data_IF_719138292951
#
_entry.id   IF_719138292951
#
_cell.length_a   1.000
_cell.length_b   1.000
_cell.length_c   1.000
_cell.angle_alpha   90.00
_cell.angle_beta   90.00
_cell.angle_gamma   90.00
#
_symmetry.space_group_name_H-M   'P 1'
#
loop_
_entity.id
_entity.type
_entity.pdbx_description
1 polymer ?
#
# COMPACT_ATOMS: atom_id res chain seq x y z
N UNK A 1 -3.11 -41.88 17.12
CA UNK A 1 -3.46 -40.30 17.64
C UNK A 1 -2.36 -39.90 16.49
N UNK A 2 -2.86 -38.10 16.28
CA UNK A 2 -2.16 -37.05 15.59
C UNK A 2 -0.97 -37.82 14.19
N UNK A 3 -1.95 -36.95 13.21
CA UNK A 3 -0.60 -37.31 12.18
C UNK A 3 -0.32 -35.64 12.51
N UNK A 4 0.92 -35.70 11.41
CA UNK A 4 1.90 -34.06 12.03
C UNK A 4 1.15 -33.25 11.89
N UNK A 5 1.58 -32.09 12.73
CA UNK A 5 1.24 -30.54 12.81
C UNK A 5 1.81 -30.04 11.49
N UNK A 6 0.81 -30.12 10.56
CA UNK A 6 1.04 -29.36 9.37
C UNK A 6 1.22 -27.62 9.63
N UNK A 7 2.65 -27.45 10.08
CA UNK A 7 3.03 -25.96 9.58
C UNK A 7 2.31 -25.10 8.81
N UNK A 8 0.83 -24.38 8.94
CA UNK A 8 0.53 -23.54 7.89
C UNK A 8 1.39 -22.15 7.70
N UNK A 9 2.30 -22.11 6.83
CA UNK A 9 2.55 -20.93 6.63
C UNK A 9 1.93 -19.43 6.89
N UNK A 10 2.29 -18.17 7.29
CA UNK A 10 1.57 -17.07 7.76
C UNK A 10 0.81 -17.00 6.54
N UNK A 11 -0.57 -16.63 5.81
CA UNK A 11 -1.34 -16.85 4.91
C UNK A 11 -0.79 -14.97 4.46
N UNK A 12 -0.49 -14.25 5.25
CA UNK A 12 -0.51 -12.71 5.26
C UNK A 12 0.90 -12.34 5.58
N UNK A 13 1.54 -11.75 5.37
CA UNK A 13 2.73 -10.49 6.23
C UNK A 13 2.29 -9.23 5.97
N UNK A 14 2.46 -8.44 7.27
CA UNK A 14 2.26 -7.17 7.54
C UNK A 14 3.62 -6.67 7.37
N UNK A 15 3.75 -5.94 6.08
CA UNK A 15 5.11 -5.12 5.87
C UNK A 15 4.85 -3.61 5.78
N UNK A 16 5.52 -2.70 6.35
CA UNK A 16 5.78 -1.59 6.54
C UNK A 16 6.34 -0.66 5.15
N UNK A 17 5.01 0.26 4.65
CA UNK A 17 5.94 0.79 3.25
C UNK A 17 7.36 0.99 3.63
N UNK A 18 7.76 1.60 4.71
CA UNK A 18 9.17 2.16 4.60
C UNK A 18 10.25 1.30 3.76
N UNK A 19 9.51 -0.39 4.40
CA UNK A 19 10.69 -1.21 4.01
C UNK A 19 10.94 -1.64 2.44
N UNK A 20 9.83 -1.44 1.97
CA UNK A 20 9.65 -1.82 0.08
C UNK A 20 10.48 -0.04 -0.56
N UNK A 21 9.87 0.96 0.23
CA UNK A 21 9.66 2.50 -0.62
C UNK A 21 10.44 3.35 0.87
N UNK A 22 11.79 3.04 1.03
CA UNK A 22 12.49 4.26 1.74
C UNK A 22 12.36 5.47 1.63
N UNK A 23 12.56 6.65 2.35
CA UNK A 23 11.90 8.45 1.96
C UNK A 23 12.92 8.30 0.76
N UNK A 24 14.17 8.14 0.51
CA UNK A 24 14.94 8.37 -0.40
C UNK A 24 15.12 7.77 -1.60
N UNK A 25 13.82 6.95 -1.91
CA UNK A 25 13.51 5.58 -2.96
C UNK A 25 13.24 6.95 -4.26
N UNK A 26 13.82 6.25 -5.48
CA UNK A 26 13.72 6.95 -6.42
C UNK A 26 11.89 7.09 -7.19
N UNK A 27 11.14 6.04 -6.46
CA UNK A 27 9.88 5.99 -6.88
C UNK A 27 9.22 7.10 -5.63
N UNK A 28 9.76 7.31 -4.77
CA UNK A 28 8.80 7.80 -4.18
C UNK A 28 8.21 9.09 -4.06
N UNK A 29 8.62 9.70 -5.65
CA UNK A 29 8.12 11.37 -6.66
C UNK A 29 6.35 10.74 -6.67
N UNK A 30 6.53 9.82 -7.61
CA UNK A 30 5.46 9.02 -7.85
C UNK A 30 4.29 9.60 -7.20
N UNK A 31 4.00 9.27 -5.56
CA UNK A 31 3.14 9.38 -4.41
C UNK A 31 2.25 10.91 -5.13
N UNK A 32 3.54 11.36 -4.74
CA UNK A 32 3.18 13.59 -4.88
C UNK A 32 2.60 13.44 -6.00
N UNK A 33 2.97 12.83 -7.26
CA UNK A 33 2.38 13.58 -8.40
C UNK A 33 0.41 13.07 -8.75
N UNK A 34 0.59 11.68 -7.84
CA UNK A 34 -0.70 11.10 -8.12
C UNK A 34 -1.85 11.82 -6.95
N UNK A 35 -1.36 12.69 -5.79
CA UNK A 35 -1.65 12.99 -4.73
C UNK A 35 -2.09 14.65 -5.58
N UNK A 36 -1.25 15.13 -6.01
CA UNK A 36 -1.54 16.57 -6.52
C UNK A 36 -2.55 16.32 -7.79
N UNK A 37 -2.67 14.93 -8.73
CA UNK A 37 -3.15 15.19 -9.50
C UNK A 37 -5.15 14.77 -8.89
N UNK A 38 -4.86 14.49 -8.07
CA UNK A 38 -6.45 13.90 -7.55
C UNK A 38 -6.61 14.91 -6.77
N UNK A 39 -6.17 16.23 -6.23
CA UNK A 39 -6.28 17.21 -5.07
C UNK A 39 -6.90 18.07 -6.60
N UNK A 40 -6.51 18.14 -7.54
CA UNK A 40 -7.16 18.64 -8.68
C UNK A 40 -8.54 18.32 -9.01
N UNK A 41 -8.72 16.73 -8.62
CA UNK A 41 -9.91 16.45 -9.25
C UNK A 41 -10.81 16.29 -8.23
N UNK A 42 -10.80 16.64 -6.51
CA UNK A 42 -11.45 16.55 -5.69
C UNK A 42 -12.95 16.81 -5.52
N UNK A 43 -12.91 18.02 -6.53
CA UNK A 43 -14.06 19.17 -6.29
C UNK A 43 -14.96 18.62 -7.15
N UNK A 44 -14.46 17.79 -8.01
CA UNK A 44 -15.55 17.34 -9.33
C UNK A 44 -16.27 15.47 -8.83
N UNK A 45 -15.01 14.92 -8.27
CA UNK A 45 -15.54 13.69 -6.98
C UNK A 45 -16.29 13.89 -5.99
N UNK A 46 -15.87 14.98 -5.25
CA UNK A 46 -16.97 16.06 -3.98
C UNK A 46 -18.49 16.02 -4.88
N UNK A 47 -18.78 16.68 -6.10
CA UNK A 47 -19.68 16.58 -6.57
C UNK A 47 -20.99 15.34 -7.08
N UNK A 48 -20.44 14.56 -7.14
CA UNK A 48 -20.61 13.13 -7.50
C UNK A 48 -21.36 12.21 -6.47
N UNK A 49 -20.52 11.94 -5.60
CA UNK A 49 -20.65 11.51 -4.23
C UNK A 49 -21.46 12.07 -3.30
#
# INVERSE_FOLDING_TARGET
MRGADGYNESLFTTVRLESFVPADHPLRPIRQWVNDALAQMDARFSAMY
#
